data_IF_234216276104
#
_entry.id   IF_234216276104
#
_cell.length_a   1.000
_cell.length_b   1.000
_cell.length_c   1.000
_cell.angle_alpha   90.00
_cell.angle_beta   90.00
_cell.angle_gamma   90.00
#
_symmetry.space_group_name_H-M   'P 1'
#
loop_
_entity.id
_entity.type
_entity.pdbx_description
1 polymer ?
#
# COMPACT_ATOMS: atom_id res chain seq x y z
N UNK A 1 6.47 -6.08 8.99
CA UNK A 1 7.48 -6.10 7.78
C UNK A 1 7.61 -5.19 7.58
N UNK A 2 9.33 -4.72 7.12
CA UNK A 2 10.00 -3.38 6.21
C UNK A 2 9.86 -3.67 5.28
N UNK A 3 9.62 -2.42 4.49
CA UNK A 3 9.64 -2.19 2.95
C UNK A 3 11.16 -2.99 2.34
N UNK A 4 12.53 -2.57 3.06
CA UNK A 4 13.66 -3.69 2.43
C UNK A 4 13.19 -5.10 2.71
N UNK A 5 12.26 -5.74 3.47
CA UNK A 5 12.09 -7.02 3.58
C UNK A 5 11.31 -7.41 2.46
N UNK A 6 10.16 -6.65 2.36
CA UNK A 6 9.19 -7.13 1.22
C UNK A 6 10.14 -6.33 -0.24
N UNK A 7 10.78 -5.51 -0.41
CA UNK A 7 11.66 -5.29 -1.58
C UNK A 7 12.57 -6.75 -1.92
N UNK A 8 13.34 -7.35 -1.02
CA UNK A 8 14.22 -8.81 -1.24
C UNK A 8 12.98 -9.89 -1.53
N UNK A 9 11.87 -10.16 -1.06
CA UNK A 9 11.07 -11.35 -1.17
C UNK A 9 10.50 -10.87 -2.59
N UNK A 10 10.15 -9.56 -3.02
CA UNK A 10 9.81 -9.50 -4.34
C UNK A 10 10.93 -9.10 -5.77
N UNK A 11 12.02 -9.23 -5.28
CA UNK A 11 12.97 -8.47 -6.57
C UNK A 11 13.09 -7.36 -6.65
N UNK A 12 12.40 -6.34 -5.96
CA UNK A 12 11.97 -5.09 -6.10
C UNK A 12 13.09 -3.95 -5.04
N UNK A 13 13.52 -3.04 -5.60
CA UNK A 13 13.86 -2.03 -5.11
C UNK A 13 12.93 -1.58 -3.62
N UNK A 14 13.80 -0.62 -2.51
CA UNK A 14 12.91 -0.45 -1.28
C UNK A 14 12.06 1.36 -1.57
N UNK A 15 12.59 1.81 -3.12
CA UNK A 15 12.36 2.60 -3.41
C UNK A 15 10.56 2.64 -3.86
N UNK A 16 10.89 1.43 -4.80
CA UNK A 16 9.58 0.97 -5.60
C UNK A 16 8.62 0.00 -4.62
N UNK A 17 8.61 -0.21 -3.19
CA UNK A 17 8.19 -0.67 -2.70
C UNK A 17 7.12 0.77 -2.03
N UNK A 18 7.66 1.99 -2.04
CA UNK A 18 7.32 3.18 -1.12
C UNK A 18 6.85 3.88 -2.27
N UNK A 19 7.05 3.75 -3.42
CA UNK A 19 5.59 4.38 -4.40
C UNK A 19 4.70 3.26 -4.36
N UNK A 20 4.50 2.26 -4.46
CA UNK A 20 3.27 1.23 -4.62
C UNK A 20 2.57 1.56 -3.46
N UNK A 21 2.96 1.29 -2.27
CA UNK A 21 2.45 1.96 -1.21
C UNK A 21 1.72 3.21 -1.09
N UNK A 22 2.51 4.72 -1.83
CA UNK A 22 1.58 5.76 -1.94
C UNK A 22 0.48 5.79 -2.89
N UNK A 23 0.86 5.29 -4.12
CA UNK A 23 -0.36 4.53 -4.80
C UNK A 23 -1.30 3.95 -4.22
N UNK A 24 -1.25 2.90 -3.39
CA UNK A 24 -2.55 2.14 -2.88
C UNK A 24 -3.21 3.09 -1.77
N UNK A 25 -2.50 4.11 -0.90
CA UNK A 25 -2.96 4.84 -0.05
C UNK A 25 -3.58 5.88 -0.50
N UNK A 26 -3.27 6.54 -1.21
CA UNK A 26 -4.13 7.12 -1.96
C UNK A 26 -5.13 6.64 -3.17
N UNK A 27 -5.57 5.59 -3.32
CA UNK A 27 -6.67 4.42 -4.16
C UNK A 27 -7.45 4.27 -2.81
N UNK A 28 -6.57 4.21 -1.92
CA UNK A 28 -7.57 3.92 -0.74
C UNK A 28 -8.42 5.25 0.38
N UNK A 29 -7.66 6.09 -0.30
CA UNK A 29 -8.27 7.27 0.35
C UNK A 29 -9.63 7.98 -0.74
N UNK A 30 -10.47 7.27 -1.71
CA UNK A 30 -11.42 7.17 -2.59
C UNK A 30 -12.68 6.82 -1.76
N UNK A 31 -13.62 7.99 -1.63
CA UNK A 31 -14.72 7.67 -1.13
C UNK A 31 -15.67 6.24 -0.90
N UNK A 32 -15.65 6.28 -1.81
CA UNK A 32 -16.39 4.90 -2.58
C UNK A 32 -15.72 3.58 -1.90
N UNK A 33 -14.37 3.83 -1.80
CA UNK A 33 -13.60 2.25 -1.36
C UNK A 33 -13.38 2.41 0.07
N UNK A 34 -13.33 3.72 0.65
CA UNK A 34 -13.41 4.04 2.11
C UNK A 34 -14.86 3.13 2.68
N UNK A 35 -15.54 3.48 1.87
CA UNK A 35 -17.12 3.51 2.25
C UNK A 35 -16.93 1.19 2.79
N UNK A 36 -16.45 0.89 1.63
CA UNK A 36 -16.45 -0.81 2.00
C UNK A 36 -15.67 -1.20 3.07
N UNK A 37 -14.49 -0.19 3.62
CA UNK A 37 -13.89 -0.33 4.89
C UNK A 37 -14.14 -0.09 6.23
N UNK A 38 -14.76 0.94 5.91
CA UNK A 38 -15.89 1.63 7.40
C UNK A 38 -16.50 0.68 7.97
N UNK A 39 -16.88 -0.39 7.31
CA UNK A 39 -18.08 -1.39 7.94
C UNK A 39 -17.02 -2.47 8.91
N UNK A 40 -15.49 -2.25 8.96
CA UNK A 40 -14.77 -3.46 9.63
C UNK A 40 -13.73 -2.31 10.59
N UNK A 41 -14.42 -1.16 10.68
CA UNK A 41 -13.63 -0.29 11.76
C UNK A 41 -14.36 0.11 13.20
#
# INVERSE_FOLDING_TARGET
>A
HTLDQIGRTFGVSRERIRQIEERALNKLRHPIRIRKLKDFL
#
